data_IF_268890280833
#
_entry.id   IF_268890280833
#
_cell.length_a   1.000
_cell.length_b   1.000
_cell.length_c   1.000
_cell.angle_alpha   90.00
_cell.angle_beta   90.00
_cell.angle_gamma   90.00
#
_symmetry.space_group_name_H-M   'P 1'
#
loop_
_entity.id
_entity.type
_entity.pdbx_description
1 polymer ?
#
# COMPACT_ATOMS: atom_id res chain seq x y z
N UNK A 1 12.42 7.18 20.66
CA UNK A 1 11.14 6.57 20.44
C UNK A 1 10.32 7.39 19.68
N UNK A 2 9.98 6.59 18.53
CA UNK A 2 9.09 7.19 17.57
C UNK A 2 7.74 7.79 17.93
N UNK A 3 6.78 8.88 17.57
CA UNK A 3 6.09 10.02 17.72
C UNK A 3 4.78 9.01 18.15
N UNK A 4 4.28 8.78 18.86
CA UNK A 4 2.99 7.59 19.22
C UNK A 4 1.34 8.60 18.52
N UNK A 5 1.62 10.27 17.35
CA UNK A 5 0.71 10.27 17.33
C UNK A 5 1.31 12.10 16.78
N UNK A 6 0.62 12.61 16.23
CA UNK A 6 1.41 14.16 15.74
C UNK A 6 2.08 14.29 14.31
N UNK A 7 2.61 15.18 13.64
CA UNK A 7 3.77 15.32 12.82
C UNK A 7 4.47 14.46 12.57
N UNK A 8 5.47 13.95 13.53
CA UNK A 8 6.01 13.00 13.80
C UNK A 8 5.98 11.59 13.60
N UNK A 9 4.40 11.34 13.37
CA UNK A 9 4.25 9.95 13.46
C UNK A 9 4.85 9.39 12.33
N UNK A 10 4.79 8.09 12.96
CA UNK A 10 5.76 7.56 11.19
C UNK A 10 5.08 5.76 11.25
N UNK A 11 4.91 5.38 10.22
CA UNK A 11 4.07 3.82 10.00
C UNK A 11 5.78 2.98 9.91
N UNK A 12 6.00 1.80 10.22
CA UNK A 12 7.18 0.83 9.98
C UNK A 12 6.66 0.18 9.14
N UNK A 13 6.96 0.38 7.32
CA UNK A 13 7.17 -0.95 6.88
C UNK A 13 7.96 -2.07 7.07
N UNK A 14 6.75 -2.93 6.91
CA UNK A 14 7.36 -4.38 7.13
C UNK A 14 6.83 -5.80 6.51
N UNK A 15 6.53 -5.39 5.26
CA UNK A 15 6.34 -5.84 3.68
C UNK A 15 6.40 -4.72 2.48
N UNK A 16 7.20 -5.57 1.70
CA UNK A 16 6.78 -4.81 0.34
C UNK A 16 6.87 -5.86 -0.82
N UNK A 17 5.45 -5.86 -1.43
CA UNK A 17 5.74 -6.04 -2.99
C UNK A 17 5.29 -5.27 -4.44
N UNK A 18 6.24 -4.94 -5.11
CA UNK A 18 6.55 -3.83 -6.08
C UNK A 18 6.66 -4.70 -6.96
N UNK A 19 5.88 -4.99 -8.02
CA UNK A 19 6.21 -4.98 -9.20
C UNK A 19 5.87 -4.25 -10.50
N UNK A 20 6.70 -3.91 -11.41
CA UNK A 20 6.81 -3.03 -12.47
C UNK A 20 7.32 -3.60 -14.14
N UNK A 21 6.19 -3.86 -14.56
CA UNK A 21 6.11 -5.06 -15.65
C UNK A 21 6.20 -6.50 -15.18
N UNK A 22 7.97 -7.04 -15.37
CA UNK A 22 7.99 -8.41 -15.29
C UNK A 22 8.77 -8.14 -13.57
N UNK A 23 9.55 -7.08 -13.52
CA UNK A 23 10.58 -7.14 -12.55
C UNK A 23 9.53 -6.54 -11.14
N UNK A 24 10.63 -7.46 -10.08
CA UNK A 24 9.63 -7.19 -8.79
C UNK A 24 10.75 -6.39 -7.84
N UNK A 25 10.85 -5.71 -6.59
CA UNK A 25 11.18 -4.81 -6.11
C UNK A 25 12.43 -4.44 -6.20
N UNK A 26 13.75 -5.42 -5.61
CA UNK A 26 15.11 -5.10 -5.70
C UNK A 26 15.32 -5.00 -7.52
N UNK A 27 14.53 -5.80 -8.13
CA UNK A 27 15.19 -6.14 -9.61
C UNK A 27 15.16 -4.99 -10.58
N UNK A 28 13.49 -4.53 -9.96
CA UNK A 28 13.47 -2.53 -10.50
C UNK A 28 14.20 -1.84 -10.34
N UNK A 29 14.74 -2.16 -8.80
CA UNK A 29 15.90 -0.60 -8.07
C UNK A 29 17.16 -1.44 -9.26
N UNK A 30 17.79 -2.38 -9.46
CA UNK A 30 19.26 -2.56 -9.83
C UNK A 30 18.93 -2.35 -11.81
N UNK A 31 17.93 -2.57 -12.21
CA UNK A 31 17.81 -2.10 -13.44
C UNK A 31 17.74 -0.60 -13.64
N UNK A 32 17.17 0.04 -12.81
CA UNK A 32 17.13 1.69 -12.53
C UNK A 32 18.47 2.28 -12.45
N UNK A 33 19.41 1.38 -11.32
CA UNK A 33 20.65 1.60 -11.36
C UNK A 33 22.10 1.28 -12.12
N UNK A 34 21.36 0.16 -13.07
CA UNK A 34 22.54 0.03 -14.11
C UNK A 34 22.28 0.64 -15.10
N UNK A 35 20.67 1.62 -15.54
CA UNK A 35 20.82 2.19 -16.52
C UNK A 35 21.37 3.39 -16.12
N UNK A 36 21.23 3.82 -15.12
CA UNK A 36 21.89 5.37 -14.38
C UNK A 36 21.48 6.19 -15.59
N UNK A 37 20.51 6.59 -15.89
CA UNK A 37 19.92 7.97 -16.70
C UNK A 37 18.52 8.13 -16.68
N UNK A 38 18.53 9.76 -16.30
CA UNK A 38 16.59 10.22 -15.87
C UNK A 38 16.24 10.43 -17.22
N UNK A 39 16.62 10.28 -18.23
CA UNK A 39 15.65 10.64 -19.52
C UNK A 39 15.33 9.40 -20.58
N UNK A 40 16.03 8.17 -20.19
CA UNK A 40 15.57 6.86 -20.71
C UNK A 40 14.97 5.84 -19.79
N UNK A 41 14.33 4.60 -20.62
CA UNK A 41 13.74 4.20 -19.81
C UNK A 41 14.73 2.48 -19.76
N UNK A 42 14.49 2.14 -18.53
CA UNK A 42 15.15 0.50 -18.50
C UNK A 42 14.44 -0.68 -19.55
N UNK A 43 13.09 -0.26 -19.77
CA UNK A 43 12.21 -1.34 -20.38
C UNK A 43 12.57 -1.64 -21.73
N UNK A 44 12.42 -2.91 -22.00
CA UNK A 44 12.80 -3.20 -23.28
C UNK A 44 11.66 -2.32 -24.29
N UNK A 45 12.68 -2.06 -25.30
CA UNK A 45 11.42 -1.43 -26.45
C UNK A 45 11.45 -2.53 -27.65
N UNK A 46 11.71 -3.93 -27.66
CA UNK A 46 11.49 -5.02 -28.34
C UNK A 46 10.17 -5.90 -28.13
N UNK A 47 9.49 -5.22 -29.05
CA UNK A 47 8.06 -6.07 -29.00
C UNK A 47 7.81 -7.79 -28.50
N UNK A 48 9.41 -8.53 -28.91
CA UNK A 48 9.10 -9.61 -28.84
C UNK A 48 9.39 -10.44 -26.95
N UNK A 49 9.68 -9.00 -26.20
CA UNK A 49 10.12 -9.37 -24.60
C UNK A 49 9.01 -9.31 -24.41
N UNK A 50 7.73 -9.08 -24.59
CA UNK A 50 6.54 -8.95 -23.56
C UNK A 50 5.57 -9.78 -24.47
N UNK A 51 4.13 -9.96 -23.76
CA UNK A 51 3.17 -11.45 -24.20
C UNK A 51 3.08 -11.01 -25.33
N UNK A 52 3.21 -12.56 -26.25
CA UNK A 52 2.61 -12.35 -27.20
C UNK A 52 1.14 -12.25 -27.69
N UNK A 53 0.30 -12.63 -26.96
CA UNK A 53 -1.26 -12.47 -26.74
C UNK A 53 -2.01 -12.28 -25.58
N UNK A 54 -3.20 -12.81 -25.66
CA UNK A 54 -4.13 -11.78 -24.67
C UNK A 54 -3.77 -13.06 -23.23
N UNK A 55 -3.94 -14.38 -23.58
CA UNK A 55 -3.64 -15.48 -22.96
C UNK A 55 -2.20 -15.29 -21.87
N UNK A 56 -1.23 -14.85 -22.61
CA UNK A 56 -0.34 -14.90 -21.94
C UNK A 56 -0.12 -13.50 -21.15
N UNK A 57 -0.79 -12.23 -21.88
CA UNK A 57 -0.92 -11.42 -21.15
C UNK A 57 -1.29 -11.23 -19.36
N UNK A 58 -2.62 -12.00 -19.77
CA UNK A 58 -3.38 -12.38 -18.17
C UNK A 58 -2.93 -13.23 -17.46
N UNK A 59 -2.20 -14.07 -17.62
CA UNK A 59 -1.29 -14.93 -17.12
C UNK A 59 0.08 -14.04 -16.01
N UNK A 60 0.88 -13.07 -16.99
CA UNK A 60 1.65 -11.98 -16.55
C UNK A 60 1.08 -11.67 -15.43
N UNK A 61 -0.13 -10.81 -15.41
CA UNK A 61 -0.76 -9.73 -14.64
C UNK A 61 -1.13 -10.83 -13.39
N UNK A 62 -1.77 -11.42 -13.58
CA UNK A 62 -2.33 -12.89 -12.24
C UNK A 62 -0.98 -12.94 -11.69
N UNK A 63 0.00 -13.26 -12.06
CA UNK A 63 1.86 -13.39 -11.39
C UNK A 63 2.35 -12.10 -10.65
N UNK A 64 1.80 -11.10 -11.81
CA UNK A 64 2.31 -9.87 -11.09
C UNK A 64 1.23 -9.59 -9.89
N UNK A 65 0.14 -9.34 -9.82
CA UNK A 65 -0.40 -9.01 -8.80
C UNK A 65 -0.28 -10.19 -7.95
N UNK A 66 -0.36 -11.38 -7.74
CA UNK A 66 -0.32 -12.75 -6.96
C UNK A 66 1.37 -12.23 -6.01
N UNK A 67 2.56 -12.03 -6.78
CA UNK A 67 3.83 -11.61 -6.16
C UNK A 67 3.74 -10.62 -5.40
N UNK A 68 3.21 -10.07 -6.33
CA UNK A 68 3.00 -8.03 -5.57
C UNK A 68 2.34 -8.13 -3.86
N UNK A 69 1.27 -9.07 -3.87
CA UNK A 69 0.43 -9.54 -2.86
C UNK A 69 0.86 -10.06 -1.39
N UNK A 70 1.78 -11.47 -2.50
CA UNK A 70 2.72 -11.84 -1.73
C UNK A 70 3.91 -11.37 -0.77
N UNK A 71 4.70 -10.64 -1.58
CA UNK A 71 5.90 -10.26 -1.16
C UNK A 71 5.09 -8.96 0.60
N UNK A 72 3.82 -8.25 -0.17
CA UNK A 72 3.66 -7.37 0.74
C UNK A 72 3.06 -7.58 1.75
N UNK A 73 2.45 -8.72 1.82
CA UNK A 73 1.68 -9.56 3.10
C UNK A 73 2.04 -10.31 3.81
N UNK A 74 2.76 -11.27 2.99
CA UNK A 74 3.07 -12.51 3.77
C UNK A 74 3.82 -12.41 5.45
N UNK A 75 4.24 -11.24 6.04
CA UNK A 75 5.00 -10.85 6.93
C UNK A 75 3.34 -10.40 8.30
N UNK A 76 2.10 -10.67 7.47
CA UNK A 76 1.31 -9.97 8.29
C UNK A 76 1.24 -11.01 9.75
N UNK A 77 0.64 -10.75 10.75
CA UNK A 77 0.04 -11.78 11.69
C UNK A 77 -0.89 -12.53 11.62
N UNK A 78 -0.44 -13.71 11.41
CA UNK A 78 -1.34 -15.13 10.93
C UNK A 78 -2.93 -15.11 12.22
N UNK A 79 -3.75 -15.68 11.66
CA UNK A 79 -4.94 -15.74 12.27
C UNK A 79 -5.29 -14.65 13.08
N UNK A 80 -4.88 -13.55 12.41
CA UNK A 80 -5.67 -12.23 13.18
C UNK A 80 -6.32 -11.30 11.75
N UNK A 81 -7.46 -10.64 12.08
CA UNK A 81 -8.07 -10.13 10.76
C UNK A 81 -7.39 -8.85 10.32
N UNK A 82 -6.41 -8.72 9.20
CA UNK A 82 -5.58 -8.01 9.00
C UNK A 82 -6.58 -6.54 8.30
N UNK A 83 -6.70 -5.63 8.30
CA UNK A 83 -7.28 -4.49 7.69
C UNK A 83 -6.65 -4.26 6.14
N UNK A 84 -6.80 -4.35 5.17
CA UNK A 84 -7.07 -4.14 4.06
C UNK A 84 -7.57 -2.96 2.85
N UNK A 85 -6.63 -1.81 2.50
CA UNK A 85 -7.34 -1.07 1.80
C UNK A 85 -6.20 -1.28 0.32
N UNK A 86 -7.71 -1.24 -0.36
CA UNK A 86 -7.11 -1.64 -2.25
C UNK A 86 -8.05 -0.56 -3.16
N UNK A 87 -6.85 -0.03 -3.83
CA UNK A 87 -7.10 1.26 -4.92
C UNK A 87 -7.08 0.70 -6.05
N UNK A 88 -7.62 0.52 -7.28
CA UNK A 88 -7.53 0.58 -8.59
C UNK A 88 -7.78 1.38 -9.64
N UNK A 89 -7.61 1.50 -10.69
CA UNK A 89 -8.00 2.85 -12.15
C UNK A 89 -9.60 3.08 -11.96
N UNK A 90 -10.27 3.95 -12.30
CA UNK A 90 -11.41 3.86 -12.74
C UNK A 90 -12.07 2.93 -13.29
N UNK A 91 -13.55 2.62 -13.30
CA UNK A 91 -13.67 1.20 -13.89
C UNK A 91 -15.22 1.76 -14.59
N UNK A 92 -15.60 0.61 -15.39
CA UNK A 92 -17.45 1.09 -15.87
C UNK A 92 -18.35 0.66 -14.32
N UNK A 93 -19.19 1.20 -14.85
CA UNK A 93 -20.47 0.68 -13.23
C UNK A 93 -20.66 -0.75 -13.24
N UNK A 94 -20.42 -1.47 -14.45
CA UNK A 94 -20.62 -3.19 -14.05
C UNK A 94 -19.70 -4.16 -13.92
N UNK A 95 -18.48 -3.40 -13.64
CA UNK A 95 -17.07 -3.98 -13.37
C UNK A 95 -16.74 -4.32 -11.57
N UNK A 96 -16.76 -5.08 -11.29
CA UNK A 96 -16.96 -5.46 -9.99
C UNK A 96 -15.83 -4.07 -8.81
N UNK A 97 -15.78 -4.22 -7.67
CA UNK A 97 -15.21 -3.11 -6.85
C UNK A 97 -13.69 -4.03 -6.69
N UNK A 98 -12.95 -3.27 -6.08
CA UNK A 98 -11.22 -3.75 -6.14
C UNK A 98 -11.74 -4.39 -4.35
N UNK A 99 -11.99 -4.60 -3.90
CA UNK A 99 -12.86 -4.93 -2.59
C UNK A 99 -13.19 -6.68 -2.99
N UNK A 100 -13.74 -7.10 -4.42
CA UNK A 100 -13.86 -8.20 -4.87
C UNK A 100 -12.66 -9.29 -4.78
N UNK A 101 -11.44 -8.66 -5.28
CA UNK A 101 -9.98 -9.19 -5.54
C UNK A 101 -9.44 -9.72 -4.30
N UNK A 102 -9.54 -9.82 -3.11
CA UNK A 102 -8.82 -10.10 -2.17
C UNK A 102 -9.13 -11.52 -1.55
N UNK A 103 -9.78 -12.46 -2.15
CA UNK A 103 -10.48 -13.57 -1.82
C UNK A 103 -9.30 -14.53 -2.59
N UNK A 104 -9.48 -13.82 -4.02
CA UNK A 104 -8.26 -14.26 -4.93
C UNK A 104 -7.05 -14.06 -4.95
N UNK A 105 -6.63 -13.00 -4.38
CA UNK A 105 -5.43 -12.44 -4.25
C UNK A 105 -4.57 -13.43 -2.72
N UNK A 106 -5.74 -13.52 -1.66
CA UNK A 106 -5.15 -13.93 -0.61
C UNK A 106 -4.84 -15.52 -1.20
N UNK A 107 -5.70 -16.51 -1.58
CA UNK A 107 -5.90 -18.17 -2.44
C UNK A 107 -4.17 -17.83 -3.19
N UNK A 108 -4.20 -17.05 -3.59
CA UNK A 108 -2.73 -17.03 -5.12
C UNK A 108 -1.19 -16.59 -3.84
N UNK A 109 -1.29 -15.86 -3.20
CA UNK A 109 -0.38 -15.41 -2.58
C UNK A 109 0.03 -16.61 -1.33
N UNK A 110 -0.98 -17.35 -1.56
CA UNK A 110 -0.44 -19.12 -0.45
C UNK A 110 -0.70 -18.32 1.38
N UNK A 111 -1.97 -17.59 1.50
CA UNK A 111 -1.77 -16.71 2.87
C UNK A 111 -3.04 -17.43 3.61
N UNK A 112 -3.23 -18.67 3.47
CA UNK A 112 -4.20 -19.82 3.81
C UNK A 112 -4.05 -19.34 5.04
N UNK A 113 -3.67 -18.89 6.18
CA UNK A 113 -4.17 -18.90 7.45
C UNK A 113 -4.15 -17.00 8.05
N UNK A 114 -4.34 -16.27 6.91
CA UNK A 114 -4.32 -15.01 7.35
C UNK A 114 -5.42 -14.52 7.19
N UNK A 115 -6.32 -14.06 8.18
CA UNK A 115 -7.29 -13.37 7.73
C UNK A 115 -7.69 -11.96 7.01
N UNK A 116 -8.28 -11.76 6.31
CA UNK A 116 -8.35 -10.07 5.90
C UNK A 116 -9.57 -9.71 5.84
N UNK A 117 -9.75 -8.16 6.24
CA UNK A 117 -10.94 -6.98 6.18
C UNK A 117 -10.80 -6.32 5.31
N UNK A 118 -12.22 -6.28 4.45
CA UNK A 118 -12.03 -5.28 3.62
C UNK A 118 -12.21 -3.74 4.12
N UNK A 119 -11.30 -3.02 4.27
CA UNK A 119 -11.05 -1.61 5.03
C UNK A 119 -11.71 -0.71 4.35
N UNK A 120 -11.09 -0.69 3.87
CA UNK A 120 -11.50 0.67 2.28
C UNK A 120 -11.32 0.02 0.86
N UNK A 121 -12.04 0.40 -0.16
CA UNK A 121 -11.44 0.39 -1.73
C UNK A 121 -11.68 1.77 -2.06
N UNK A 122 -11.33 2.28 -3.15
CA UNK A 122 -11.45 2.90 -4.47
C UNK A 122 -11.30 2.42 -5.72
N UNK A 123 -12.35 3.06 -6.73
CA UNK A 123 -11.68 3.40 -7.86
C UNK A 123 -11.58 4.63 -8.51
N UNK A 124 -10.43 5.03 -9.10
CA UNK A 124 -9.81 6.44 -8.79
C UNK A 124 -9.01 6.91 -9.53
N UNK A 125 -8.70 7.89 -9.98
CA UNK A 125 -7.53 8.24 -10.45
C UNK A 125 -6.63 9.22 -9.29
N UNK A 126 -6.66 9.31 -8.32
CA UNK A 126 -5.86 9.57 -7.05
C UNK A 126 -4.99 8.72 -6.46
N UNK A 127 -4.53 8.20 -7.07
CA UNK A 127 -3.23 7.04 -6.04
C UNK A 127 -3.20 7.15 -5.10
N UNK A 128 -2.85 8.63 -4.67
CA UNK A 128 -1.84 9.30 -3.87
C UNK A 128 -2.60 9.20 -2.41
N UNK A 129 -4.20 9.35 -2.66
CA UNK A 129 -5.34 9.24 -1.38
C UNK A 129 -5.10 8.40 -0.60
N UNK A 130 -4.38 6.92 -1.03
CA UNK A 130 -4.42 5.47 -0.22
C UNK A 130 -3.75 5.78 0.90
N UNK A 131 -2.11 6.75 1.03
CA UNK A 131 -1.69 7.10 2.24
C UNK A 131 -2.18 7.92 2.93
N UNK A 132 -3.20 9.34 2.70
CA UNK A 132 -3.97 10.14 3.53
C UNK A 132 -4.94 8.97 4.51
N UNK A 133 -5.42 8.07 3.74
CA UNK A 133 -6.43 7.24 4.08
C UNK A 133 -5.59 6.18 5.45
N UNK A 134 -4.64 5.88 5.18
CA UNK A 134 -3.77 4.71 5.95
C UNK A 134 -3.38 5.43 6.80
N UNK A 135 -3.33 6.70 7.24
CA UNK A 135 -2.89 7.84 8.27
C UNK A 135 -4.11 8.12 9.22
N UNK A 136 -4.88 8.23 8.23
CA UNK A 136 -6.21 8.90 9.09
C UNK A 136 -6.91 7.50 10.31
N UNK A 137 -6.64 6.44 9.31
CA UNK A 137 -7.32 5.20 9.51
C UNK A 137 -6.36 4.92 11.08
N UNK A 138 -5.00 5.25 11.28
CA UNK A 138 -4.32 4.85 12.42
C UNK A 138 -4.45 6.44 13.59
N UNK A 139 -4.36 7.57 13.23
CA UNK A 139 -5.28 8.39 13.93
C UNK A 139 -6.80 7.94 14.70
N UNK A 140 -7.83 7.31 13.88
CA UNK A 140 -8.75 7.20 14.04
C UNK A 140 -8.91 5.70 15.13
N UNK A 141 -7.76 5.02 14.92
CA UNK A 141 -7.64 3.38 15.52
C UNK A 141 -6.75 2.83 16.00
N UNK A 142 -6.05 4.35 16.80
CA UNK A 142 -5.03 3.96 17.95
C UNK A 142 -4.90 2.35 18.55
N UNK A 143 -5.43 1.79 18.04
CA UNK A 143 -5.45 -0.08 18.71
C UNK A 143 -5.09 -0.53 17.76
N UNK A 144 -4.84 -0.22 16.23
CA UNK A 144 -4.65 -1.14 15.19
C UNK A 144 -3.14 -1.18 15.11
N UNK A 145 -2.56 -2.49 15.12
CA UNK A 145 -1.06 -3.10 15.18
C UNK A 145 -0.58 -2.89 13.82
N UNK A 146 -1.54 -3.51 13.04
CA UNK A 146 -0.90 -3.23 11.39
C UNK A 146 -1.86 -3.09 10.26
N UNK A 147 -1.61 -2.69 9.07
CA UNK A 147 -2.89 -2.45 8.22
C UNK A 147 -1.92 -2.97 6.69
N UNK A 148 -2.50 -3.52 5.45
CA UNK A 148 -1.97 -3.53 4.41
C UNK A 148 -2.99 -2.47 3.37
N UNK A 149 -1.71 -1.84 2.66
CA UNK A 149 -2.21 -0.95 1.58
C UNK A 149 -1.96 -1.74 -0.09
N UNK A 150 -2.78 -1.67 -1.14
CA UNK A 150 -2.70 -2.54 -2.28
C UNK A 150 -3.22 -0.79 -3.41
N UNK A 151 -2.41 -1.13 -4.26
CA UNK A 151 -2.64 -0.52 -5.49
C UNK A 151 -2.30 -1.07 -6.87
N UNK A 152 -3.09 -1.36 -7.65
CA UNK A 152 -3.03 -2.36 -9.02
C UNK A 152 -3.26 -1.21 -10.05
N UNK A 153 -2.38 -1.04 -11.35
CA UNK A 153 -3.08 -0.35 -12.38
C UNK A 153 -1.55 -0.95 -13.47
N UNK A 154 -2.24 -0.82 -14.78
CA UNK A 154 -1.68 -1.68 -15.68
C UNK A 154 -2.69 -1.24 -17.26
N UNK A 155 -2.12 -1.40 -18.34
CA UNK A 155 -2.81 -1.75 -19.39
C UNK A 155 -3.89 -3.14 -19.28
N UNK A 156 -3.30 -3.56 -18.61
CA UNK A 156 -4.47 -5.11 -18.89
C UNK A 156 -5.41 -4.50 -17.52
N UNK A 157 -5.07 -4.01 -16.26
CA UNK A 157 -6.00 -3.97 -15.29
C UNK A 157 -7.13 -2.79 -15.97
N UNK A 158 -6.63 -1.92 -16.31
CA UNK A 158 -7.62 -0.78 -17.39
C UNK A 158 -8.63 -1.74 -18.38
N UNK A 159 -8.43 -2.88 -18.91
CA UNK A 159 -8.92 -3.03 -19.93
C UNK A 159 -9.85 -3.87 -19.15
N UNK A 160 -9.23 -4.92 -17.94
CA UNK A 160 -10.02 -5.64 -17.18
C UNK A 160 -11.82 -5.28 -16.72
N UNK A 161 -11.27 -3.42 -16.06
CA UNK A 161 -11.68 -2.92 -15.61
C UNK A 161 -13.04 -2.14 -16.44
N UNK A 162 -12.58 -2.18 -17.55
CA UNK A 162 -12.99 -0.82 -18.48
C UNK A 162 -13.17 0.31 -18.37
N UNK A 163 -12.27 0.55 -18.06
CA UNK A 163 -11.73 2.26 -17.31
C UNK A 163 -12.25 3.01 -18.45
N UNK A 164 -12.84 4.27 -18.33
CA UNK A 164 -13.57 4.95 -19.10
C UNK A 164 -12.68 6.15 -20.01
N UNK A 165 -12.55 5.62 -20.88
CA UNK A 165 -11.82 6.69 -21.66
C UNK A 165 -10.25 5.79 -22.25
N UNK A 166 -9.98 4.74 -21.44
CA UNK A 166 -8.71 3.95 -21.66
C UNK A 166 -8.90 3.16 -23.21
N UNK A 167 -8.21 3.21 -24.34
CA UNK A 167 -8.27 2.51 -25.21
C UNK A 167 -6.83 1.54 -24.91
N UNK A 168 -6.99 -0.05 -25.45
CA UNK A 168 -6.38 -1.05 -25.34
C UNK A 168 -5.48 -0.99 -26.34
N UNK A 169 -3.95 -0.82 -26.38
CA UNK A 169 -3.11 -0.83 -27.69
C UNK A 169 -2.23 -2.02 -28.43
N UNK A 170 -2.64 -3.21 -27.43
CA UNK A 170 -2.03 -4.27 -27.39
C UNK A 170 -2.45 -4.75 -28.63
N UNK A 171 -3.40 -4.97 -29.88
CA UNK A 171 -3.30 -4.83 -31.12
C UNK A 171 -2.80 -4.47 -31.46
N UNK A 172 -1.91 -3.34 -31.66
CA UNK A 172 -1.30 -2.79 -32.48
C UNK A 172 0.13 -2.73 -32.27
N UNK A 173 0.89 -3.06 -30.69
CA UNK A 173 2.23 -3.13 -30.53
C UNK A 173 1.91 -4.15 -29.22
N UNK A 174 2.52 -5.23 -28.85
CA UNK A 174 2.77 -5.39 -27.75
C UNK A 174 3.54 -4.97 -26.56
N UNK A 175 4.06 -3.87 -26.67
CA UNK A 175 4.70 -2.95 -25.56
C UNK A 175 3.80 -2.12 -25.13
N UNK A 176 3.46 -2.54 -23.63
CA UNK A 176 2.42 -1.87 -22.90
C UNK A 176 2.65 -0.39 -22.96
N UNK A 177 1.40 0.21 -23.10
CA UNK A 177 1.42 1.64 -23.17
C UNK A 177 1.35 2.18 -21.49
N UNK A 178 0.94 0.87 -21.00
CA UNK A 178 0.96 1.28 -19.19
C UNK A 178 1.31 0.23 -19.03
N UNK A 179 2.89 -0.19 -18.26
CA UNK A 179 3.30 -1.56 -17.98
C UNK A 179 2.48 -1.81 -16.42
N UNK A 180 2.26 -2.92 -16.40
CA UNK A 180 1.44 -3.50 -15.24
C UNK A 180 2.37 -2.91 -14.31
N UNK A 181 1.87 -2.26 -12.51
CA UNK A 181 2.19 -1.72 -12.10
C UNK A 181 1.55 -2.05 -10.47
N UNK A 182 1.94 -3.00 -9.71
CA UNK A 182 1.31 -3.98 -9.18
C UNK A 182 2.20 -3.65 -7.89
N UNK A 183 1.22 -3.35 -6.28
CA UNK A 183 2.29 -2.54 -5.26
C UNK A 183 1.31 -3.10 -4.13
N UNK A 184 1.87 -3.72 -3.34
CA UNK A 184 1.15 -3.73 -1.79
C UNK A 184 2.58 -3.61 -0.79
N UNK A 185 1.69 -3.56 0.48
CA UNK A 185 2.64 -2.80 1.45
C UNK A 185 1.99 -2.96 2.86
N UNK A 186 2.47 -3.67 3.92
CA UNK A 186 2.32 -3.90 5.10
C UNK A 186 3.21 -2.95 5.85
N UNK A 187 2.36 -2.46 6.46
CA UNK A 187 2.59 -1.19 7.70
C UNK A 187 1.90 -2.16 8.80
N UNK A 188 2.92 -0.88 9.89
CA UNK A 188 2.91 -1.88 11.38
C UNK A 188 3.39 -0.01 12.40
N UNK A 189 2.82 -0.92 13.55
CA UNK A 189 2.97 0.12 14.75
C UNK A 189 3.39 -0.86 15.90
N UNK A 190 4.79 -0.92 16.54
CA UNK A 190 5.76 -1.68 17.36
C UNK A 190 4.93 -1.14 18.54
N UNK A 191 4.78 0.48 18.69
CA UNK A 191 4.24 0.68 20.06
C UNK A 191 3.05 0.37 20.58
N UNK A 192 2.38 0.11 19.56
CA UNK A 192 0.97 -0.92 19.89
C UNK A 192 0.75 -1.56 20.00
N UNK A 193 1.48 -3.04 19.24
CA UNK A 193 2.24 -4.33 20.19
C UNK A 193 2.91 -4.10 21.33
N UNK A 194 3.55 -3.63 22.07
CA UNK A 194 4.21 -3.65 22.76
C UNK A 194 3.33 -2.86 24.08
N UNK A 195 2.41 -2.39 24.02
CA UNK A 195 1.55 -1.29 25.02
C UNK A 195 0.51 -1.97 24.88
N UNK A 196 -0.59 -3.01 24.64
CA UNK A 196 -1.46 -3.50 23.88
C UNK A 196 -1.81 -4.39 23.92
N UNK A 197 -0.86 -5.07 23.11
CA UNK A 197 -0.69 -6.86 22.99
C UNK A 197 0.49 -7.83 23.66
N UNK A 198 1.22 -6.92 23.81
CA UNK A 198 2.73 -8.39 24.14
C UNK A 198 2.72 -8.29 25.59
N UNK A 199 1.94 -7.55 26.69
CA UNK A 199 1.73 -7.32 27.99
C UNK A 199 0.91 -8.41 28.39
N UNK A 200 -0.36 -8.64 27.62
CA UNK A 200 -1.42 -10.09 27.66
C UNK A 200 -1.25 -11.10 26.81
N UNK A 201 -0.29 -11.41 26.08
CA UNK A 201 0.27 -12.13 25.09
C UNK A 201 -0.21 -13.82 26.00
N UNK A 202 -0.84 -14.48 25.36
CA UNK A 202 -1.07 -15.97 25.85
C UNK A 202 0.13 -16.94 25.12
N UNK A 203 0.56 -17.60 26.35
CA UNK A 203 1.17 -18.90 26.13
C UNK A 203 0.46 -20.10 25.45
N UNK A 204 0.77 -20.07 24.19
CA UNK A 204 0.56 -21.24 23.21
C UNK A 204 1.12 -22.19 22.05
N UNK A 205 0.42 -23.53 21.98
CA UNK A 205 1.52 -23.88 20.44
C UNK A 205 1.03 -23.37 19.36
N UNK A 206 1.29 -23.12 18.44
CA UNK A 206 1.96 -22.93 16.93
C UNK A 206 0.91 -23.77 16.06
N UNK A 207 1.18 -24.85 16.58
CA UNK A 207 0.17 -26.45 16.30
C UNK A 207 -1.06 -26.14 16.71
N UNK A 208 -1.81 -25.47 15.97
CA UNK A 208 -3.50 -25.16 16.25
C UNK A 208 -4.14 -25.08 14.75
N UNK A 209 -5.85 -25.95 14.48
CA UNK A 209 -6.02 -26.15 13.47
C UNK A 209 -8.20 -25.63 13.75
N UNK A 210 -8.61 -25.87 12.74
CA UNK A 210 -10.04 -25.79 13.30
C UNK A 210 -10.66 -26.67 14.16
N UNK A 211 -10.35 -27.33 14.49
CA UNK A 211 -10.59 -28.62 15.74
C UNK A 211 -9.98 -28.37 16.96
N UNK A 212 -9.54 -27.23 17.03
CA UNK A 212 -8.45 -26.60 18.47
C UNK A 212 -8.95 -25.73 19.41
N UNK A 213 -10.27 -25.95 19.68
CA UNK A 213 -11.42 -25.01 20.09
C UNK A 213 -11.35 -23.63 21.02
N UNK A 214 -10.63 -24.82 22.47
CA UNK A 214 -10.30 -24.14 23.53
C UNK A 214 -9.43 -23.19 23.54
N UNK A 215 -8.66 -22.66 22.68
CA UNK A 215 -7.52 -21.54 22.42
C UNK A 215 -8.41 -20.37 21.44
N UNK A 216 -8.51 -19.30 22.05
CA UNK A 216 -9.23 -17.70 21.61
C UNK A 216 -8.83 -17.64 20.20
N UNK A 217 -7.25 -17.68 19.73
CA UNK A 217 -7.25 -17.82 18.47
C UNK A 217 -7.88 -18.63 17.23
N UNK A 218 -8.33 -20.02 17.51
CA UNK A 218 -8.79 -20.85 16.98
C UNK A 218 -10.31 -20.24 16.80
N UNK A 219 -11.04 -20.33 18.52
CA UNK A 219 -12.20 -19.60 18.13
C UNK A 219 -12.09 -18.17 17.06
N UNK A 220 -11.20 -17.22 16.91
CA UNK A 220 -11.72 -16.48 16.18
C UNK A 220 -11.71 -16.81 14.63
N UNK A 221 -10.53 -17.44 14.82
CA UNK A 221 -10.62 -18.11 13.20
C UNK A 221 -11.94 -18.59 12.70
N UNK A 222 -11.98 -19.53 13.71
CA UNK A 222 -13.91 -20.44 13.43
C UNK A 222 -14.52 -19.73 12.92
N UNK A 223 -14.82 -18.28 13.75
CA UNK A 223 -16.20 -17.59 13.71
C UNK A 223 -15.96 -16.26 12.80
N UNK A 224 -14.61 -15.94 12.01
CA UNK A 224 -14.46 -15.01 11.51
C UNK A 224 -15.19 -15.88 10.22
N UNK A 225 -15.19 -16.84 10.11
CA UNK A 225 -15.35 -17.86 8.61
C UNK A 225 -16.48 -18.40 8.48
N UNK A 226 -16.99 -18.49 9.96
CA UNK A 226 -18.38 -18.79 10.15
C UNK A 226 -19.39 -17.53 9.34
N UNK A 227 -18.54 -16.12 10.34
CA UNK A 227 -19.78 -14.83 9.51
C UNK A 227 -19.38 -14.50 7.97
N UNK A 228 -18.00 -14.89 7.70
CA UNK A 228 -17.38 -14.74 5.98
C UNK A 228 -17.88 -15.52 4.95
N UNK A 229 -18.61 -16.63 5.50
CA UNK A 229 -19.03 -17.46 4.53
C UNK A 229 -20.77 -17.58 4.44
N UNK A 230 -21.03 -16.12 5.61
CA UNK A 230 -22.67 -16.47 5.76
C UNK A 230 -23.48 -16.04 5.03
N UNK A 231 -23.89 -17.29 4.08
CA UNK A 231 -24.54 -17.40 2.70
C UNK A 231 -25.98 -16.77 3.00
N UNK A 232 -26.86 -17.01 4.31
CA UNK A 232 -27.53 -16.78 4.96
C UNK A 232 -28.23 -15.42 4.51
N UNK A 233 -29.94 -14.83 4.26
CA UNK A 233 -30.72 -14.24 4.20
C UNK A 233 -30.11 -12.56 4.76
N UNK A 234 -29.94 -12.88 5.91
CA UNK A 234 -28.97 -11.88 7.09
C UNK A 234 -27.27 -12.28 6.76
N UNK A 235 -27.24 -12.43 6.04
CA UNK A 235 -25.75 -12.61 5.56
C UNK A 235 -24.49 -11.20 4.81
N UNK A 236 -23.73 -11.20 5.25
CA UNK A 236 -22.61 -10.64 4.55
C UNK A 236 -23.12 -10.41 3.04
N UNK A 237 -23.07 -10.90 2.33
CA UNK A 237 -23.20 -10.93 0.42
C UNK A 237 -24.62 -10.85 0.60
N UNK A 238 -25.88 -11.09 0.98
CA UNK A 238 -27.70 -10.74 0.84
C UNK A 238 -27.34 -9.16 0.87
N UNK A 239 -26.52 -9.04 2.40
CA UNK A 239 -26.20 -7.29 2.19
C UNK A 239 -25.95 -6.25 1.55
N UNK A 240 -24.80 -6.48 0.93
CA UNK A 240 -23.22 -6.49 0.05
C UNK A 240 -24.42 -6.20 -1.71
N UNK A 241 -24.99 -7.34 -1.84
CA UNK A 241 -25.38 -7.48 -2.86
C UNK A 241 -26.96 -6.51 -3.12
N UNK A 242 -28.08 -6.16 -2.16
CA UNK A 242 -28.79 -5.34 -2.09
C UNK A 242 -28.33 -4.03 -2.21
N UNK A 243 -27.13 -3.53 -1.76
CA UNK A 243 -26.42 -2.31 -1.37
C UNK A 243 -26.10 -2.26 -3.05
N UNK A 244 -25.53 -2.77 -3.66
CA UNK A 244 -25.06 -2.54 -4.82
C UNK A 244 -25.96 -2.66 -6.05
N UNK A 245 -26.98 -3.56 -5.78
CA UNK A 245 -28.33 -3.70 -6.97
C UNK A 245 -29.24 -1.82 -6.77
N UNK A 246 -29.22 -1.31 -5.63
CA UNK A 246 -29.60 0.26 -5.45
C UNK A 246 -28.59 1.30 -6.02
N UNK A 247 -27.54 1.16 -5.68
CA UNK A 247 -26.57 1.62 -7.05
C UNK A 247 -26.11 1.60 -8.55
N UNK A 248 -27.44 0.32 -8.40
CA UNK A 248 -27.14 -0.05 -10.36
C UNK A 248 -26.22 -0.89 -10.74
N UNK A 249 -25.78 -1.59 -9.77
CA UNK A 249 -24.81 -2.84 -10.30
C UNK A 249 -25.92 -3.89 -10.46
N UNK A 250 -26.15 -4.49 -12.19
CA UNK A 250 -26.91 -5.60 -12.58
C UNK A 250 -26.40 -6.98 -11.75
N UNK A 251 -25.26 -6.95 -11.52
CA UNK A 251 -24.97 -8.31 -11.05
C UNK A 251 -23.37 -8.34 -10.40
N UNK A 252 -24.35 -7.79 -9.11
CA UNK A 252 -22.96 -7.62 -7.72
C UNK A 252 -22.84 -9.14 -7.45
N UNK A 253 -21.46 -9.37 -6.87
CA UNK A 253 -20.74 -10.35 -6.73
C UNK A 253 -20.18 -9.77 -5.01
N UNK A 254 -20.49 -10.68 -4.26
CA UNK A 254 -20.28 -10.67 -2.63
C UNK A 254 -18.30 -10.56 -2.66
N UNK A 255 -17.64 -10.05 -2.15
CA UNK A 255 -16.38 -9.52 -2.76
C UNK A 255 -15.34 -10.94 -1.46
N UNK A 256 -15.87 -12.05 -1.27
CA UNK A 256 -15.10 -13.17 -0.38
C UNK A 256 -14.65 -12.38 0.46
N UNK A 257 -14.44 -11.31 1.24
CA UNK A 257 -14.63 -10.80 2.41
C UNK A 257 -15.10 -10.09 2.92
N UNK A 258 -15.26 -10.00 4.09
CA UNK A 258 -16.55 -8.86 4.93
C UNK A 258 -15.87 -7.68 5.21
N UNK A 259 -16.25 -6.25 5.38
CA UNK A 259 -15.62 -5.16 5.53
C UNK A 259 -15.54 -5.24 7.50
N UNK A 260 -14.10 -4.56 7.64
CA UNK A 260 -13.96 -4.42 8.96
C UNK A 260 -15.56 -3.78 9.53
N UNK A 261 -16.23 -2.51 9.30
CA UNK A 261 -17.59 -2.15 9.78
C UNK A 261 -18.44 -3.21 9.82
N UNK A 262 -18.77 -4.75 9.49
CA UNK A 262 -19.35 -5.34 9.35
C UNK A 262 -19.46 -6.60 10.37
N UNK A 263 -17.70 -6.64 10.38
CA UNK A 263 -17.00 -7.68 11.35
C UNK A 263 -17.56 -7.18 12.76
N UNK A 264 -16.83 -6.19 12.98
CA UNK A 264 -17.51 -4.92 13.87
C UNK A 264 -18.59 -5.43 14.72
N UNK A 265 -19.35 -5.28 13.74
CA UNK A 265 -20.88 -5.84 14.59
C UNK A 265 -21.19 -6.73 15.09
N UNK A 266 -20.48 -7.94 14.54
CA UNK A 266 -20.81 -9.28 15.10
C UNK A 266 -19.61 -10.12 16.66
N UNK A 267 -18.52 -8.58 16.81
CA UNK A 267 -17.76 -8.62 17.91
C UNK A 267 -18.30 -8.97 19.00
N UNK A 268 -19.12 -7.87 19.60
CA UNK A 268 -19.76 -8.24 20.76
C UNK A 268 -20.93 -10.14 20.87
N UNK A 269 -21.43 -10.39 20.37
CA UNK A 269 -21.73 -11.46 20.11
C UNK A 269 -20.38 -13.00 20.33
N UNK A 270 -19.41 -12.32 19.71
CA UNK A 270 -18.59 -13.45 19.34
C UNK A 270 -17.77 -12.95 21.18
N UNK A 271 -17.73 -12.12 22.02
CA UNK A 271 -16.98 -12.05 23.14
C UNK A 271 -17.59 -12.20 24.09
N UNK A 272 -18.66 -13.28 24.11
CA UNK A 272 -19.60 -13.70 25.16
C UNK A 272 -19.10 -15.14 25.30
N UNK A 273 -18.24 -15.73 24.38
CA UNK A 273 -17.69 -16.82 24.05
C UNK A 273 -16.30 -17.00 24.46
N UNK A 274 -15.48 -16.07 24.93
CA UNK A 274 -14.49 -16.33 25.45
C UNK A 274 -14.44 -15.53 26.50
N UNK A 275 -13.24 -16.12 27.63
CA UNK A 275 -12.94 -15.44 28.85
C UNK A 275 -11.70 -14.75 29.23
N UNK A 276 -11.74 -14.24 30.20
CA UNK A 276 -10.34 -13.50 30.33
C UNK A 276 -8.95 -14.19 30.46
N UNK A 277 -8.67 -15.05 30.25
CA UNK A 277 -8.09 -16.28 30.50
C UNK A 277 -6.16 -15.85 29.94
N UNK A 278 -5.81 -15.58 31.09
CA UNK A 278 -4.30 -14.91 30.46
C UNK A 278 -4.17 -14.06 31.17
N UNK A 279 -2.92 -13.33 31.14
CA UNK A 279 -2.08 -12.39 31.53
C UNK A 279 -2.64 -11.06 31.88
N UNK A 280 -3.01 -10.58 32.86
CA UNK A 280 -3.51 -9.42 32.96
C UNK A 280 -4.98 -8.77 32.78
N UNK A 281 -5.34 -8.14 32.99
CA UNK A 281 -7.25 -7.88 32.48
C UNK A 281 -6.70 -7.12 30.90
N UNK A 282 -7.17 -8.24 29.84
CA UNK A 282 -7.09 -8.04 28.83
C UNK A 282 -8.85 -7.31 28.81
N UNK A 283 -8.62 -6.18 27.30
CA UNK A 283 -9.88 -5.50 27.11
C UNK A 283 -9.92 -5.94 25.34
N UNK A 284 -10.31 -6.63 25.53
CA UNK A 284 -11.22 -6.88 23.70
C UNK A 284 -11.44 -5.14 23.03
N UNK A 285 -11.00 -5.48 21.92
CA UNK A 285 -10.96 -4.41 21.20
C UNK A 285 -11.59 -4.71 19.52
N UNK A 286 -12.22 -3.58 18.71
CA UNK A 286 -12.54 -4.40 17.66
C UNK A 286 -11.64 -4.58 16.52
N UNK A 287 -10.15 -4.08 16.47
CA UNK A 287 -9.10 -4.62 15.82
C UNK A 287 -7.94 -5.70 16.66
N UNK A 288 -8.28 -6.13 18.19
CA UNK A 288 -7.49 -6.81 18.81
C UNK A 288 -9.10 -7.56 19.36
N UNK A 289 -9.78 -7.94 18.88
CA UNK A 289 -10.36 -8.95 18.96
C UNK A 289 -10.46 -9.67 20.12
N UNK A 290 -9.27 -10.42 20.37
CA UNK A 290 -8.69 -11.82 21.25
C UNK A 290 -7.23 -11.06 21.52
N UNK A 291 -6.77 -11.90 23.01
CA UNK A 291 -4.84 -11.60 23.15
C UNK A 291 -4.57 -12.55 21.57
N UNK A 292 -3.35 -11.82 21.57
CA UNK A 292 -2.02 -12.61 20.70
C UNK A 292 -1.63 -13.68 22.00
N UNK A 293 -1.60 -14.80 20.84
CA UNK A 293 -0.39 -15.78 21.28
C UNK A 293 0.75 -15.65 21.17
N UNK A 294 2.49 -15.55 21.94
CA UNK A 294 3.23 -15.33 22.20
C UNK A 294 4.05 -15.51 20.58
N UNK A 295 3.58 -16.83 20.11
CA UNK A 295 3.73 -16.80 18.81
C UNK A 295 3.58 -16.00 17.60
N UNK A 296 2.20 -15.57 17.58
CA UNK A 296 2.16 -14.19 16.70
C UNK A 296 2.67 -13.34 17.26
N UNK A 297 3.32 -12.58 18.70
CA UNK A 297 3.91 -12.13 18.68
C UNK A 297 5.54 -11.83 18.29
N UNK A 298 5.77 -13.02 18.56
CA UNK A 298 7.49 -13.69 17.77
C UNK A 298 6.98 -13.52 16.63
N UNK A 299 6.11 -13.84 15.49
CA UNK A 299 5.92 -13.42 14.39
C UNK A 299 6.22 -12.26 13.84
N UNK A 300 5.41 -11.04 14.67
CA UNK A 300 5.42 -9.79 14.31
C UNK A 300 7.13 -9.37 14.73
N UNK A 301 7.76 -9.39 15.24
CA UNK A 301 9.17 -9.18 16.15
C UNK A 301 10.03 -9.95 14.55
N UNK A 302 9.37 -10.61 14.11
CA UNK A 302 10.58 -11.06 13.09
C UNK A 302 10.63 -11.22 11.96
N UNK A 303 9.15 -9.90 11.59
CA UNK A 303 9.27 -9.53 10.35
C UNK A 303 9.84 -8.12 9.95
N UNK A 304 10.19 -8.35 8.92
CA UNK A 304 11.63 -7.68 8.26
C UNK A 304 11.05 -6.12 8.76
N UNK A 305 12.18 -4.72 9.01
CA UNK A 305 12.01 -4.00 9.17
C UNK A 305 12.70 -3.35 8.18
N UNK A 306 11.67 -2.32 6.84
CA UNK A 306 12.10 -2.33 5.47
C UNK A 306 12.88 -0.78 5.80
N UNK A 307 11.79 0.26 5.98
CA UNK A 307 11.99 1.57 6.83
C UNK A 307 10.76 2.02 7.23
N UNK A 308 10.07 3.38 7.09
CA UNK A 308 9.77 4.38 7.73
C UNK A 308 9.20 5.06 6.85
N UNK A 309 7.54 5.12 6.73
CA UNK A 309 6.75 5.65 6.12
C UNK A 309 6.27 6.98 6.76
N UNK A 310 6.66 8.08 6.67
CA UNK A 310 6.34 9.47 7.04
C UNK A 310 4.99 10.21 6.40
N UNK A 311 4.13 10.99 7.24
CA UNK A 311 3.10 11.18 6.81
C UNK A 311 3.03 12.45 5.31
N UNK A 312 2.33 12.47 5.22
CA UNK A 312 2.07 13.01 3.46
C UNK A 312 1.70 14.52 4.02
N UNK A 313 2.72 15.16 3.22
CA UNK A 313 2.34 16.73 3.50
C UNK A 313 1.49 17.24 1.45
N UNK A 314 0.39 17.73 2.27
CA UNK A 314 -0.25 18.44 0.78
C UNK A 314 0.01 19.80 0.44
N UNK A 315 0.55 20.10 -0.68
CA UNK A 315 0.64 21.03 -1.08
C UNK A 315 -0.17 21.69 -2.54
N UNK A 316 -1.37 22.67 -1.76
CA UNK A 316 -1.83 24.03 -2.91
C UNK A 316 -1.21 23.83 -3.97
N UNK A 317 -1.58 23.76 -5.15
CA UNK A 317 -1.12 24.04 -6.67
C UNK A 317 -2.42 24.73 -7.24
N UNK A 318 -3.53 24.65 -6.61
CA UNK A 318 -4.69 25.62 -7.94
C UNK A 318 -5.36 26.12 -6.55
N UNK A 319 -6.01 27.21 -7.50
CA UNK A 319 -6.70 28.62 -6.68
C UNK A 319 -7.98 27.87 -5.94
N UNK A 320 -9.15 28.61 -5.55
CA UNK A 320 -10.24 28.32 -4.92
C UNK A 320 -11.23 27.61 -6.19
N UNK A 321 -11.15 27.89 -7.39
CA UNK A 321 -11.65 27.92 -8.72
C UNK A 321 -11.01 26.81 -9.41
N UNK A 322 -10.16 26.04 -8.81
CA UNK A 322 -9.46 25.00 -9.63
C UNK A 322 -8.69 25.12 -10.46
N UNK A 323 -7.90 26.12 -10.62
CA UNK A 323 -7.43 26.91 -11.93
C UNK A 323 -5.89 26.69 -11.15
N UNK A 324 -4.74 26.16 -12.19
CA UNK A 324 -3.56 26.07 -11.54
C UNK A 324 -3.01 27.66 -10.79
N UNK A 325 -2.09 27.99 -9.87
CA UNK A 325 -1.51 28.61 -10.20
C UNK A 325 -0.17 29.01 -10.52
N UNK A 326 0.35 30.30 -10.59
CA UNK A 326 1.13 30.85 -11.69
C UNK A 326 2.87 30.06 -11.14
N UNK A 327 3.69 29.91 -11.62
CA UNK A 327 4.66 29.17 -11.53
C UNK A 327 5.81 29.87 -10.55
N UNK A 328 5.70 31.14 -10.32
CA UNK A 328 6.92 31.83 -9.15
C UNK A 328 5.65 30.89 -7.45
N UNK A 329 4.34 31.03 -7.75
CA UNK A 329 3.47 30.98 -6.36
C UNK A 329 3.78 29.77 -6.44
N UNK A 330 3.38 28.52 -7.55
CA UNK A 330 3.42 26.86 -7.17
C UNK A 330 5.05 26.48 -6.55
N UNK A 331 6.16 27.27 -6.96
CA UNK A 331 7.42 27.10 -6.47
C UNK A 331 7.57 27.46 -4.64
N UNK A 332 7.00 28.96 -4.70
CA UNK A 332 7.21 29.04 -3.25
C UNK A 332 5.85 28.04 -2.34
N UNK A 333 4.92 27.83 -2.99
CA UNK A 333 4.12 26.47 -2.09
C UNK A 333 4.48 25.05 -2.08
N UNK A 334 5.41 24.68 -3.12
CA UNK A 334 6.26 23.66 -3.00
C UNK A 334 7.58 23.50 -2.56
N UNK A 335 8.17 24.69 -2.20
CA UNK A 335 9.24 25.07 -0.78
C UNK A 335 8.21 24.81 0.39
N UNK A 336 7.48 25.57 0.80
CA UNK A 336 7.51 25.78 2.05
C UNK A 336 6.22 24.06 2.40
N UNK A 337 6.00 23.41 1.24
CA UNK A 337 5.84 22.26 1.51
C UNK A 337 7.07 21.06 1.68
N UNK A 338 8.12 20.82 0.88
CA UNK A 338 9.36 20.86 0.83
C UNK A 338 9.89 21.02 2.34
N UNK A 339 10.13 22.00 3.32
CA UNK A 339 10.32 21.95 4.69
C UNK A 339 9.54 21.49 5.66
N UNK A 340 8.21 21.31 5.17
CA UNK A 340 7.26 20.49 6.22
C UNK A 340 7.39 19.46 6.29
N UNK A 341 7.60 18.66 4.70
CA UNK A 341 8.25 17.28 5.02
C UNK A 341 9.73 16.90 5.67
N UNK A 342 10.46 18.08 5.44
CA UNK A 342 11.92 17.58 5.93
C UNK A 342 11.57 17.37 7.49
N UNK A 343 10.76 18.26 7.76
CA UNK A 343 10.27 18.98 9.09
C UNK A 343 9.58 17.15 9.96
N UNK A 344 9.13 16.40 9.00
CA UNK A 344 8.78 15.42 9.66
C UNK A 344 9.69 13.98 9.62
N UNK A 345 11.16 14.34 9.07
CA UNK A 345 12.18 13.28 9.71
C UNK A 345 12.58 13.48 10.78
N UNK A 346 13.56 12.59 11.74
CA UNK A 346 14.42 13.18 12.62
C UNK A 346 15.43 14.10 12.66
N UNK A 347 15.67 14.61 13.75
CA UNK A 347 16.10 15.78 13.57
C UNK A 347 17.48 16.10 12.99
N UNK A 348 17.85 17.14 11.99
CA UNK A 348 18.67 17.14 11.32
C UNK A 348 19.11 15.90 10.08
N UNK A 349 18.10 15.45 10.02
CA UNK A 349 18.19 14.56 8.82
C UNK A 349 17.78 15.25 7.58
N UNK A 350 18.07 14.96 6.72
CA UNK A 350 17.88 15.22 5.13
C UNK A 350 17.58 14.34 4.14
N UNK A 351 16.46 14.47 3.21
CA UNK A 351 16.38 13.08 1.98
C UNK A 351 18.06 13.41 0.96
N UNK A 352 17.88 12.68 0.33
CA UNK A 352 19.30 12.47 -0.19
C UNK A 352 18.97 12.39 -1.70
N UNK A 353 17.57 11.59 -1.57
CA UNK A 353 16.79 11.37 -3.34
C UNK A 353 15.71 11.93 -3.38
N UNK A 354 15.08 12.50 -4.60
CA UNK A 354 13.66 12.45 -4.53
C UNK A 354 13.25 11.60 -5.80
N UNK A 355 11.93 11.20 -5.74
CA UNK A 355 11.48 10.11 -7.01
C UNK A 355 10.45 10.84 -7.06
N UNK A 356 10.16 11.30 -8.65
CA UNK A 356 9.24 11.87 -8.97
C UNK A 356 8.80 11.26 -10.81
N UNK A 357 7.31 11.72 -11.22
CA UNK A 357 6.41 11.27 -12.22
C UNK A 357 6.39 12.12 -13.20
N UNK A 358 7.07 12.29 -14.37
CA UNK A 358 6.63 13.14 -15.39
C UNK A 358 5.98 12.89 -16.27
N UNK A 359 5.11 11.16 -16.25
CA UNK A 359 4.49 10.67 -16.68
C UNK A 359 2.58 11.74 -17.70
N UNK A 360 2.37 12.10 -18.60
CA UNK A 360 0.93 12.66 -18.60
C UNK A 360 1.56 14.45 -18.55
N UNK A 361 2.83 15.02 -17.46
CA UNK A 361 3.37 16.61 -17.98
C UNK A 361 4.34 16.42 -17.61
N UNK A 362 5.13 16.96 -18.79
CA UNK A 362 6.57 17.14 -18.57
C UNK A 362 7.14 18.44 -17.80
N UNK A 363 6.11 19.42 -17.78
CA UNK A 363 6.17 20.54 -16.93
C UNK A 363 6.46 20.83 -15.68
N UNK A 364 6.02 19.63 -15.30
CA UNK A 364 5.93 19.36 -13.81
C UNK A 364 7.35 19.30 -12.99
N UNK A 365 8.25 18.66 -14.05
CA UNK A 365 9.54 18.72 -13.27
C UNK A 365 10.17 20.25 -12.91
N UNK A 366 9.75 21.27 -13.64
CA UNK A 366 10.12 22.49 -13.43
C UNK A 366 9.86 23.29 -12.52
N UNK A 367 8.77 23.43 -11.96
CA UNK A 367 8.66 24.07 -10.43
C UNK A 367 8.77 23.17 -9.10
N UNK A 368 9.31 21.73 -9.42
CA UNK A 368 9.88 21.42 -8.52
C UNK A 368 11.24 21.77 -8.26
N UNK A 369 12.27 21.47 -9.46
CA UNK A 369 13.70 21.83 -9.44
C UNK A 369 13.97 22.95 -9.24
N UNK A 370 13.51 24.21 -9.27
CA UNK A 370 13.06 25.56 -8.35
C UNK A 370 12.82 25.94 -6.97
N UNK A 371 11.81 24.27 -6.73
CA UNK A 371 11.58 24.83 -5.18
C UNK A 371 13.12 24.02 -4.47
N UNK A 372 13.39 23.21 -4.99
CA UNK A 372 14.73 22.38 -4.39
C UNK A 372 15.66 22.92 -4.66
N UNK A 373 15.84 24.15 -5.37
CA UNK A 373 17.37 24.87 -5.38
C UNK A 373 17.19 26.02 -5.05
N UNK A 374 15.66 26.64 -4.61
CA UNK A 374 15.82 27.43 -3.31
C UNK A 374 15.75 27.13 -1.91
N UNK A 375 15.81 25.87 -1.65
CA UNK A 375 15.51 25.17 -0.50
C UNK A 375 17.31 24.87 0.27
N UNK A 376 18.05 25.43 -0.83
CA UNK A 376 19.27 25.09 0.16
C UNK A 376 20.18 23.84 -0.45
N UNK A 377 21.41 23.89 -0.14
CA UNK A 377 21.99 22.28 -1.16
C UNK A 377 22.10 21.38 -0.17
N UNK A 378 21.00 21.06 0.72
CA UNK A 378 21.00 19.69 1.53
C UNK A 378 19.43 19.41 1.07
N UNK A 379 19.13 19.93 -0.44
CA UNK A 379 17.85 19.07 -1.17
C UNK A 379 18.94 18.69 -1.99
N UNK A 380 18.20 17.30 -2.33
CA UNK A 380 18.78 16.43 -3.89
C UNK A 380 18.68 17.33 -5.10
N UNK A 381 19.05 17.03 -6.13
CA UNK A 381 19.14 17.78 -7.57
C UNK A 381 18.47 16.79 -8.31
N UNK A 382 17.30 17.46 -9.20
CA UNK A 382 16.58 16.57 -10.32
C UNK A 382 17.54 16.39 -11.01
N UNK A 383 18.52 17.36 -11.26
CA UNK A 383 20.03 16.80 -12.86
C UNK A 383 20.64 15.68 -11.99
N UNK A 384 20.95 15.82 -11.25
CA UNK A 384 21.89 14.42 -10.77
C UNK A 384 21.36 12.73 -10.77
N UNK A 385 21.76 12.39 -10.95
CA UNK A 385 21.25 10.67 -11.69
C UNK A 385 21.18 9.55 -10.44
N UNK A 386 22.03 10.28 -9.49
CA UNK A 386 21.67 9.46 -8.25
C UNK A 386 21.13 10.04 -7.21
N UNK A 387 20.26 11.35 -6.93
CA UNK A 387 19.56 12.36 -6.75
C UNK A 387 18.37 12.45 -6.47
N UNK A 388 17.99 12.66 -8.35
CA UNK A 388 16.67 12.69 -8.88
C UNK A 388 16.42 11.41 -9.74
N UNK A 389 15.05 11.05 -9.35
CA UNK A 389 14.68 9.60 -10.19
C UNK A 389 13.20 9.95 -10.59
N UNK A 390 13.11 10.28 -11.83
CA UNK A 390 12.07 10.36 -12.57
C UNK A 390 11.48 9.05 -13.58
N UNK A 391 10.43 8.43 -12.32
CA UNK A 391 10.21 7.06 -12.45
C UNK A 391 9.03 7.19 -13.74
N UNK A 392 8.42 8.23 -14.50
CA UNK A 392 7.78 8.20 -15.27
C UNK A 392 8.48 7.92 -16.39
N UNK A 393 9.95 8.42 -16.42
CA UNK A 393 11.01 8.20 -17.67
C UNK A 393 11.56 7.00 -17.72
N UNK A 394 11.81 6.33 -16.43
CA UNK A 394 12.89 4.97 -16.10
C UNK A 394 11.87 3.86 -16.34
N UNK A 395 10.82 4.23 -15.75
CA UNK A 395 9.66 3.30 -15.77
C UNK A 395 8.62 3.18 -16.98
N UNK A 396 7.92 4.27 -16.87
CA UNK A 396 6.86 4.73 -17.95
C UNK A 396 5.52 5.05 -17.26
N UNK A 397 4.73 4.79 -17.93
CA UNK A 397 3.19 5.18 -16.69
C UNK A 397 3.05 3.94 -16.27
N UNK A 398 2.97 4.42 -14.98
CA UNK A 398 2.37 3.67 -13.57
C UNK A 398 1.01 3.62 -12.93
N UNK A 399 0.46 5.01 -14.20
CA UNK A 399 -0.95 5.36 -13.06
C UNK A 399 -1.30 5.35 -12.33
N UNK A 400 -2.03 5.25 -11.63
CA UNK A 400 -2.30 5.58 -9.74
C UNK A 400 -1.57 4.22 -9.08
N UNK A 401 -0.93 3.79 -9.29
CA UNK A 401 -0.14 2.69 -8.59
C UNK A 401 1.14 3.59 -8.12
N UNK A 402 1.85 4.85 -9.32
CA UNK A 402 2.91 5.60 -9.49
C UNK A 402 3.20 6.21 -8.03
N UNK A 403 2.43 6.48 -6.95
CA UNK A 403 2.63 7.06 -5.57
C UNK A 403 3.62 5.74 -4.83
N UNK A 404 2.75 4.55 -4.71
CA UNK A 404 3.52 3.71 -3.69
C UNK A 404 4.72 2.69 -4.95
N UNK A 405 4.69 2.70 -6.21
CA UNK A 405 5.99 2.52 -6.51
C UNK A 405 7.05 3.49 -6.49
N UNK A 406 7.27 5.03 -6.65
CA UNK A 406 7.73 5.57 -5.97
C UNK A 406 8.40 5.49 -4.47
N UNK A 407 7.14 5.29 -3.54
CA UNK A 407 7.55 4.61 -2.24
C UNK A 407 8.22 3.98 -2.25
N UNK A 408 7.86 2.45 -2.85
CA UNK A 408 8.73 1.39 -2.71
C UNK A 408 9.91 1.69 -3.12
N UNK A 409 10.09 2.30 -3.99
CA UNK A 409 11.72 2.63 -4.62
C UNK A 409 12.48 3.40 -3.75
N UNK A 410 12.25 4.04 -3.02
CA UNK A 410 12.38 5.06 -2.01
C UNK A 410 12.78 4.33 -0.91
N UNK A 411 11.93 3.19 -0.34
CA UNK A 411 12.53 2.39 0.62
C UNK A 411 13.59 1.59 0.07
N UNK A 412 13.56 1.36 -0.79
CA UNK A 412 14.54 0.17 -1.07
C UNK A 412 15.87 0.74 -1.73
N UNK A 413 15.97 1.73 -1.92
CA UNK A 413 16.99 2.80 -2.24
C UNK A 413 18.06 3.42 -0.44
N UNK A 414 17.00 3.99 0.06
CA UNK A 414 17.16 4.04 1.45
C UNK A 414 17.75 2.96 2.18
N UNK A 415 16.64 1.87 2.48
CA UNK A 415 17.57 0.31 3.00
C UNK A 415 18.72 0.46 2.85
N UNK A 416 19.11 0.58 1.44
CA UNK A 416 20.47 -0.42 0.80
C UNK A 416 21.51 1.22 0.60
N UNK A 417 21.21 2.10 0.72
CA UNK A 417 22.56 3.39 0.44
C UNK A 417 22.02 3.73 1.30
N UNK A 418 21.19 4.02 2.59
CA UNK A 418 20.90 4.88 3.76
C UNK A 418 20.57 6.38 3.37
N UNK A 419 20.35 7.10 4.42
CA UNK A 419 19.50 7.92 4.07
C UNK A 419 17.96 8.02 3.79
N UNK A 420 17.58 9.54 4.22
CA UNK A 420 16.00 9.48 3.58
C UNK A 420 16.10 9.86 2.36
N UNK A 421 14.80 9.47 1.38
CA UNK A 421 14.20 9.64 0.18
C UNK A 421 12.98 10.47 0.51
N UNK A 422 12.49 11.64 -0.69
CA UNK A 422 11.32 12.14 -0.54
C UNK A 422 10.50 11.71 -2.11
N UNK A 423 9.56 11.91 -1.96
CA UNK A 423 8.04 11.06 -3.18
C UNK A 423 8.01 12.54 -3.64
N UNK A 424 7.46 12.97 -4.21
CA UNK A 424 6.13 13.87 -4.75
C UNK A 424 5.55 13.73 -5.89
N UNK A 425 4.52 13.67 -5.51
CA UNK A 425 3.29 13.46 -6.90
C UNK A 425 2.25 14.55 -6.80
N UNK A 426 1.64 15.01 -8.02
CA UNK A 426 0.81 15.41 -8.62
C UNK A 426 -0.30 14.86 -8.06
N UNK A 427 -1.60 15.28 -8.30
CA UNK A 427 -2.85 15.23 -7.99
C UNK A 427 -3.71 15.25 -9.01
N UNK A 428 -4.79 14.52 -9.32
CA UNK A 428 -5.71 14.88 -10.36
C UNK A 428 -6.48 16.45 -9.46
N UNK A 429 -6.83 16.29 -8.28
CA UNK A 429 -7.85 18.11 -7.46
C UNK A 429 -7.02 19.17 -7.13
N UNK A 430 -5.59 19.35 -8.03
CA UNK A 430 -5.00 20.34 -8.25
C UNK A 430 -3.82 20.65 -6.57
N UNK A 431 -3.61 19.84 -6.40
CA UNK A 431 -2.58 19.62 -5.28
C UNK A 431 -1.35 18.71 -5.55
N UNK A 432 -0.06 18.86 -5.07
CA UNK A 432 0.86 17.90 -5.03
C UNK A 432 1.02 17.42 -3.46
N UNK A 433 1.24 16.36 -3.29
CA UNK A 433 1.70 15.35 -2.19
C UNK A 433 3.27 15.34 -2.10
N UNK A 434 3.64 15.32 -1.15
CA UNK A 434 5.33 15.20 -0.80
C UNK A 434 4.94 14.38 0.45
N UNK A 435 6.11 13.07 0.28
CA UNK A 435 6.33 11.74 1.71
C UNK A 435 7.80 11.24 1.63
N UNK A 436 8.15 11.51 3.08
CA UNK A 436 9.28 10.90 3.12
C UNK A 436 9.60 9.58 3.48
N UNK A 437 10.22 9.10 2.84
CA UNK A 437 10.83 7.48 3.63
C UNK A 437 12.26 7.57 3.94
N UNK A 438 12.00 6.70 5.30
CA UNK A 438 13.68 6.63 6.11
C UNK A 438 14.17 5.32 6.39
N UNK A 439 15.56 4.98 6.37
CA UNK A 439 15.87 3.48 6.36
C UNK A 439 15.44 3.16 7.94
N UNK A 440 15.40 2.21 8.28
CA UNK A 440 15.35 1.53 9.42
C UNK A 440 16.96 2.00 10.36
N UNK A 441 16.39 1.95 11.86
CA UNK A 441 17.64 2.75 12.46
C UNK A 441 18.63 1.58 12.49
N UNK A 442 18.43 0.12 12.51
CA UNK A 442 19.49 -0.75 12.61
C UNK A 442 18.97 -1.74 11.35
N UNK A 443 19.97 -1.79 10.51
CA UNK A 443 19.59 -2.66 9.44
C UNK A 443 19.64 -4.66 9.98
N UNK A 444 18.98 -5.18 9.25
CA UNK A 444 19.32 -7.10 10.14
C UNK A 444 20.04 -7.39 9.02
N UNK A 445 21.29 -7.83 9.43
CA UNK A 445 22.71 -7.90 9.05
C UNK A 445 22.42 -9.13 7.97
N UNK A 446 21.41 -10.08 7.43
CA UNK A 446 21.73 -11.34 6.64
C UNK A 446 20.55 -11.37 5.38
N UNK A 447 19.51 -11.15 5.43
CA UNK A 447 18.40 -11.14 4.47
C UNK A 447 18.11 -9.49 3.94
N UNK A 448 18.20 -9.89 2.33
CA UNK A 448 17.60 -8.45 1.82
C UNK A 448 16.64 -8.89 1.92
N UNK A 449 15.96 -8.03 2.44
CA UNK A 449 14.26 -8.39 2.66
C UNK A 449 13.37 -7.38 1.80
N UNK A 450 14.05 -7.20 0.38
CA UNK A 450 13.16 -7.45 -0.47
C UNK A 450 12.93 -8.24 -1.88
N UNK A 451 13.64 -9.26 -1.35
CA UNK A 451 13.46 -10.79 -2.21
C UNK A 451 12.15 -11.74 -1.84
#
# INVERSE_FOLDING_TARGET
>A
MLAQSGGKFVLEVRGLGLVAGKETNEEIWKAVEAKADNHSTYMSQNPADYPANEDERMTEVELSTRISFKYGARHSVEYWPVPVFIWEPPKAQRADRPGAELSGLRQEASLGVTLLLWQEDANTDDGTSIVEKLFAFFDAHPDVPEAVIVTFDGAATRKLNQTPGYVDTFKQSNIPSMPDSMVSMLVSRSDRVDRLIRPYAVEQTEDVNKNTTDYDVTRLWNYFWKINHDSGPDGFSAHYDAQERKAGVDTPMSPGFVTSAWWQTKLPAFWKTISNKGPGEFKPMPYIPVRWTTWQVKQFDNAPLLGYLHRPIDVKLADAHGKPLKTAQQVQALKAGWQQAVDTLPTGETPKRIFYDTTGDRAWVAPINQALAQSGPSAPSLDDVKEGYDIGRRIGNTGISSPLVQIGLGLIASYHEGGASATIHRRPNGTATIVMVSPPTHKQPDVNPFR
#
